data_IF_993711160528
#
_entry.id   IF_993711160528
#
_cell.length_a   1.000
_cell.length_b   1.000
_cell.length_c   1.000
_cell.angle_alpha   90.00
_cell.angle_beta   90.00
_cell.angle_gamma   90.00
#
_symmetry.space_group_name_H-M   'P 1'
#
loop_
_entity.id
_entity.type
_entity.pdbx_description
1 polymer ?
#
# COMPACT_ATOMS: atom_id res chain seq x y z
N UNK A 1 -2.97 4.34 -3.94
CA UNK A 1 -3.84 4.47 -3.02
C UNK A 1 -4.66 5.56 -3.14
N UNK A 2 -4.03 7.00 -3.39
CA UNK A 2 -4.82 8.14 -3.30
C UNK A 2 -6.20 8.38 -3.64
N UNK A 3 -6.57 7.65 -4.81
CA UNK A 3 -7.75 7.49 -5.25
C UNK A 3 -9.10 6.84 -4.28
N UNK A 4 -9.34 5.72 -3.76
CA UNK A 4 -9.61 4.74 -2.64
C UNK A 4 -9.72 5.54 -1.89
N UNK A 5 -9.27 6.44 -1.66
CA UNK A 5 -9.63 7.54 -0.19
C UNK A 5 -10.31 8.43 -0.56
N UNK A 6 -9.89 9.39 -1.76
CA UNK A 6 -10.37 10.63 -2.27
C UNK A 6 -11.49 10.58 -3.04
N UNK A 7 -11.87 9.23 -3.65
CA UNK A 7 -13.00 9.35 -4.52
C UNK A 7 -14.38 9.69 -4.20
N UNK A 8 -14.61 8.51 -3.20
CA UNK A 8 -15.80 8.58 -2.05
C UNK A 8 -15.37 9.79 -1.00
N UNK A 9 -14.51 10.30 -0.61
CA UNK A 9 -14.80 11.34 0.10
C UNK A 9 -15.09 12.74 -0.33
N UNK A 10 -14.96 12.53 -1.55
CA UNK A 10 -15.43 13.87 -2.75
C UNK A 10 -16.56 13.47 -3.20
N UNK A 11 -16.61 12.15 -3.49
CA UNK A 11 -18.73 11.69 -3.92
C UNK A 11 -19.29 12.07 -2.83
N UNK A 12 -19.31 11.81 -1.27
CA UNK A 12 -20.13 12.01 -0.03
C UNK A 12 -20.03 13.54 -0.29
N UNK A 13 -19.55 14.60 -0.89
CA UNK A 13 -19.66 15.79 -0.41
C UNK A 13 -18.80 16.84 0.24
N UNK A 14 -17.85 16.27 0.61
CA UNK A 14 -16.93 16.14 1.59
C UNK A 14 -15.58 16.96 0.77
N UNK A 15 -14.80 18.44 1.61
CA UNK A 15 -13.43 18.60 1.46
C UNK A 15 -12.32 17.94 1.76
N UNK A 16 -11.28 18.08 1.38
CA UNK A 16 -9.90 16.87 1.72
C UNK A 16 -8.97 17.71 1.85
N UNK A 17 -7.75 17.53 2.85
CA UNK A 17 -6.41 17.41 2.73
C UNK A 17 -5.66 16.62 2.75
N UNK A 18 -5.10 15.85 1.48
CA UNK A 18 -4.29 14.57 1.59
C UNK A 18 -3.19 15.37 1.59
N UNK A 19 -2.08 14.00 2.74
CA UNK A 19 -1.04 14.04 3.21
C UNK A 19 -0.17 12.63 2.71
N UNK A 20 0.10 13.64 1.25
CA UNK A 20 0.95 12.07 0.90
C UNK A 20 2.20 11.63 1.72
N UNK A 21 2.41 9.99 1.48
CA UNK A 21 3.85 9.51 1.55
C UNK A 21 5.01 10.57 1.15
N UNK A 22 5.82 10.75 2.16
CA UNK A 22 6.97 11.85 2.00
C UNK A 22 7.59 11.44 1.06
N UNK A 23 8.34 10.45 0.92
CA UNK A 23 8.88 9.64 -0.47
C UNK A 23 8.26 9.14 -2.00
N UNK A 24 6.94 9.35 -1.98
CA UNK A 24 6.43 9.52 -3.03
C UNK A 24 5.26 10.78 -3.53
N UNK A 25 5.26 12.07 -3.26
CA UNK A 25 4.57 13.10 -3.38
C UNK A 25 3.96 13.55 -5.05
N UNK A 26 4.84 12.91 -6.05
CA UNK A 26 4.52 13.74 -6.96
C UNK A 26 3.37 13.32 -7.79
N UNK A 27 3.06 12.13 -7.47
CA UNK A 27 1.74 12.32 -8.55
C UNK A 27 0.53 12.72 -8.16
N UNK A 28 0.38 12.68 -6.54
CA UNK A 28 -0.21 13.45 -5.42
C UNK A 28 -0.44 14.71 -6.20
N UNK A 29 0.55 15.62 -6.20
CA UNK A 29 0.93 17.05 -7.09
C UNK A 29 -0.08 16.81 -8.11
N UNK A 30 0.64 16.23 -8.90
CA UNK A 30 0.01 16.05 -10.11
C UNK A 30 -1.26 16.09 -10.64
N UNK A 31 -2.12 15.01 -9.52
CA UNK A 31 -3.26 14.74 -9.41
C UNK A 31 -4.47 16.18 -8.86
N UNK A 32 -3.61 17.28 -7.81
CA UNK A 32 -4.35 18.45 -7.84
C UNK A 32 -4.32 19.47 -8.96
N UNK A 33 -3.16 19.53 -9.95
CA UNK A 33 -2.93 20.15 -10.97
C UNK A 33 -3.89 19.91 -11.95
N UNK A 34 -4.47 18.37 -12.20
CA UNK A 34 -5.52 18.07 -13.23
C UNK A 34 -7.02 18.07 -12.58
N UNK A 35 -6.89 18.00 -11.09
CA UNK A 35 -8.11 18.57 -10.15
C UNK A 35 -8.85 20.13 -10.09
N UNK A 36 -7.92 20.63 -10.72
CA UNK A 36 -7.95 22.59 -10.87
C UNK A 36 -8.55 22.42 -12.20
N UNK A 37 -7.85 21.62 -13.20
CA UNK A 37 -8.27 21.54 -14.63
C UNK A 37 -9.78 20.75 -15.11
N UNK A 38 -10.45 20.21 -14.15
CA UNK A 38 -11.45 19.23 -14.07
C UNK A 38 -12.22 20.33 -13.82
N UNK A 39 -12.18 21.36 -13.00
CA UNK A 39 -12.80 22.55 -12.30
C UNK A 39 -13.58 22.39 -10.82
N UNK A 40 -12.79 21.30 -10.05
CA UNK A 40 -13.08 21.58 -8.57
C UNK A 40 -13.06 23.45 -7.50
N UNK A 41 -13.84 23.07 -7.42
CA UNK A 41 -13.82 24.70 -6.32
C UNK A 41 -12.58 24.34 -5.61
N UNK A 42 -12.07 25.89 -5.43
CA UNK A 42 -10.38 26.27 -4.61
C UNK A 42 -10.70 25.75 -3.22
N UNK A 43 -10.31 25.12 -2.73
CA UNK A 43 -9.84 24.17 -1.50
C UNK A 43 -10.75 23.06 -1.07
N UNK A 44 -11.43 22.64 -1.66
CA UNK A 44 -12.34 21.22 -2.03
C UNK A 44 -10.83 20.33 -2.29
N UNK A 45 -10.11 20.43 -2.69
CA UNK A 45 -9.10 19.14 -2.89
C UNK A 45 -7.55 19.93 -2.05
N UNK A 46 -7.01 19.54 -1.15
CA UNK A 46 -6.00 20.00 -0.88
C UNK A 46 -4.80 19.08 -0.62
N UNK A 47 -3.27 19.17 -0.98
CA UNK A 47 -2.34 18.30 -0.83
C UNK A 47 -1.43 19.17 -0.16
N UNK A 48 -0.55 18.41 1.00
CA UNK A 48 0.56 18.74 1.84
C UNK A 48 1.71 17.60 2.07
N UNK A 49 2.68 17.56 1.04
CA UNK A 49 3.61 16.75 0.98
C UNK A 49 4.64 16.99 2.38
N UNK A 50 4.92 16.21 3.35
CA UNK A 50 5.62 16.85 4.22
C UNK A 50 5.94 15.55 4.89
N UNK A 51 6.64 15.46 6.07
CA UNK A 51 6.88 14.40 7.40
C UNK A 51 5.65 13.99 8.01
N UNK A 52 5.81 12.79 8.13
CA UNK A 52 4.39 12.27 8.94
C UNK A 52 4.12 12.64 10.55
N UNK A 53 5.02 13.09 11.00
CA UNK A 53 5.29 13.38 12.60
C UNK A 53 4.77 15.16 12.67
N UNK A 54 4.84 15.48 11.24
CA UNK A 54 4.53 17.14 11.61
C UNK A 54 3.03 17.13 11.07
N UNK A 55 3.22 16.82 9.48
CA UNK A 55 1.69 17.14 8.64
C UNK A 55 0.49 16.38 9.09
N UNK A 56 1.09 15.08 8.70
CA UNK A 56 0.00 14.05 9.54
C UNK A 56 -0.36 14.68 11.32
N UNK A 57 0.53 14.75 11.89
CA UNK A 57 0.08 14.84 13.50
C UNK A 57 -0.90 15.81 13.41
N UNK A 58 0.13 17.32 12.73
CA UNK A 58 -1.06 18.51 12.67
C UNK A 58 -2.65 18.47 12.08
N UNK A 59 -2.78 17.34 11.30
CA UNK A 59 -4.13 16.99 10.72
C UNK A 59 -4.77 16.10 11.86
N UNK A 60 -4.35 15.07 12.71
CA UNK A 60 -4.82 14.21 13.70
C UNK A 60 -4.91 15.04 14.90
N UNK A 61 -4.43 16.46 14.93
CA UNK A 61 -5.01 17.58 16.16
C UNK A 61 -5.68 18.65 15.78
N UNK A 62 -5.68 19.31 14.67
CA UNK A 62 -6.43 19.98 14.44
C UNK A 62 -8.19 19.69 14.56
N UNK A 63 -8.40 20.71 15.19
CA UNK A 63 -9.85 20.28 16.11
C UNK A 63 -11.11 21.09 15.11
N UNK A 64 -11.16 21.18 13.53
CA UNK A 64 -11.83 21.26 12.73
C UNK A 64 -11.92 19.78 11.48
N UNK A 65 -11.22 19.33 11.70
CA UNK A 65 -10.97 17.87 10.81
C UNK A 65 -11.79 16.80 11.73
N UNK A 66 -13.09 16.12 10.73
CA UNK A 66 -13.56 15.69 11.45
C UNK A 66 -13.34 14.03 11.26
N UNK A 67 -12.76 13.74 9.95
CA UNK A 67 -12.42 12.73 10.03
C UNK A 67 -11.40 12.49 9.30
N UNK A 68 -10.19 11.32 10.02
CA UNK A 68 -9.11 10.70 9.33
C UNK A 68 -9.58 9.24 8.75
N UNK A 69 -8.73 9.10 7.66
CA UNK A 69 -8.43 7.83 6.28
C UNK A 69 -7.21 7.51 6.60
N UNK A 70 -6.60 6.53 7.38
CA UNK A 70 -5.28 6.49 7.22
C UNK A 70 -4.90 4.84 6.65
N UNK A 71 -3.86 5.03 6.29
CA UNK A 71 -3.34 3.45 5.44
C UNK A 71 -1.82 3.40 5.88
N UNK A 72 -1.58 2.91 6.35
CA UNK A 72 0.33 2.76 6.87
C UNK A 72 0.49 1.68 7.57
N UNK A 73 1.26 1.79 8.93
CA UNK A 73 1.80 0.43 9.67
C UNK A 73 0.60 0.54 10.98
N UNK A 74 0.88 -0.73 11.25
CA UNK A 74 0.27 -0.52 12.69
C UNK A 74 0.45 0.56 13.87
N UNK A 75 2.15 0.83 14.11
CA UNK A 75 2.53 1.33 14.72
C UNK A 75 1.80 2.94 14.64
N UNK A 76 1.38 3.27 13.72
CA UNK A 76 1.61 4.33 13.38
C UNK A 76 -0.12 4.82 13.42
N UNK A 77 -0.84 4.23 13.05
CA UNK A 77 -2.06 4.22 13.31
C UNK A 77 -2.50 3.96 14.12
N UNK A 78 -1.81 3.17 15.57
CA UNK A 78 -2.64 3.33 17.10
C UNK A 78 -1.85 5.08 17.43
N UNK A 79 -1.31 5.34 17.38
CA UNK A 79 -0.79 6.64 17.66
C UNK A 79 -1.85 8.15 16.63
N UNK A 80 -2.06 7.77 15.83
CA UNK A 80 -3.37 8.82 14.63
C UNK A 80 -4.34 8.50 15.88
N UNK A 81 -4.75 6.94 16.24
CA UNK A 81 -6.19 6.88 16.62
C UNK A 81 -6.42 7.97 18.01
N UNK A 82 -5.39 7.50 18.98
CA UNK A 82 -4.99 8.30 19.89
C UNK A 82 -5.02 9.63 19.87
N UNK A 83 -4.42 10.65 18.90
CA UNK A 83 -4.45 11.66 18.76
C UNK A 83 -5.64 12.20 18.61
N UNK A 84 -6.27 11.37 17.54
CA UNK A 84 -7.71 11.51 17.34
C UNK A 84 -9.00 11.64 18.41
N UNK A 85 -8.36 10.62 19.00
CA UNK A 85 -9.55 10.73 20.46
C UNK A 85 -8.81 11.40 21.54
N UNK A 86 -7.71 12.44 21.83
CA UNK A 86 -7.47 13.36 22.56
C UNK A 86 -7.55 14.47 22.34
N UNK A 87 -8.10 14.81 20.83
CA UNK A 87 -8.05 16.21 20.31
C UNK A 87 -10.25 16.56 20.54
N UNK A 88 -10.80 15.91 19.88
CA UNK A 88 -12.28 15.91 19.07
C UNK A 88 -12.63 14.68 19.12
N UNK A 89 -12.84 14.17 19.68
CA UNK A 89 -13.02 12.19 18.89
C UNK A 89 -13.73 12.22 17.46
N UNK A 90 -12.60 12.84 16.55
CA UNK A 90 -12.95 12.96 15.22
C UNK A 90 -12.91 11.29 14.82
N UNK A 91 -14.11 10.71 13.99
CA UNK A 91 -14.14 9.37 12.95
C UNK A 91 -12.37 9.22 12.56
N UNK A 92 -12.02 7.96 12.69
CA UNK A 92 -10.92 7.20 12.25
C UNK A 92 -11.21 5.80 11.25
N UNK A 93 -10.41 5.87 10.11
CA UNK A 93 -10.23 4.55 9.43
C UNK A 93 -9.21 4.13 9.60
N UNK A 94 -8.87 3.18 9.25
CA UNK A 94 -7.61 2.42 9.35
C UNK A 94 -7.47 1.19 9.10
N UNK A 95 -6.52 1.34 7.63
CA UNK A 95 -6.18 0.43 7.14
C UNK A 95 -4.31 -0.13 7.47
N UNK A 96 -3.73 -1.36 8.32
CA UNK A 96 -2.76 -0.96 9.37
C UNK A 96 -1.68 -2.40 8.84
N UNK A 97 -1.60 -3.01 7.83
CA UNK A 97 -1.01 -3.90 7.04
C UNK A 97 -1.58 -5.21 7.52
N UNK A 98 -1.17 -6.20 6.98
CA UNK A 98 -1.14 -7.43 7.35
C UNK A 98 -0.43 -8.57 7.19
N UNK A 99 -0.38 -9.84 7.46
CA UNK A 99 -0.09 -11.25 7.05
C UNK A 99 -0.59 -12.04 6.35
N UNK A 100 -1.07 -11.84 5.39
CA UNK A 100 -2.17 -13.14 4.70
C UNK A 100 -2.13 -13.92 4.45
N UNK A 101 -2.77 -15.20 5.11
CA UNK A 101 -2.56 -16.37 4.60
C UNK A 101 -2.83 -16.55 3.17
N UNK A 102 -2.24 -17.62 1.89
CA UNK A 102 -2.83 -18.15 1.15
C UNK A 102 -2.59 -19.53 1.26
N UNK A 103 -3.71 -20.44 0.71
CA UNK A 103 -4.06 -22.28 1.51
C UNK A 103 -4.02 -22.44 -0.12
N UNK A 104 -3.78 -23.23 -0.13
CA UNK A 104 -3.18 -24.24 -1.48
C UNK A 104 -3.63 -26.02 -1.42
N UNK A 105 -4.66 -26.26 -1.71
CA UNK A 105 -5.07 -27.91 -1.56
C UNK A 105 -4.69 -28.73 -2.57
N UNK A 106 -4.62 -29.82 -2.27
CA UNK A 106 -3.98 -31.10 -3.82
C UNK A 106 -5.00 -31.24 -4.46
N UNK A 107 -6.18 -30.57 -4.26
CA UNK A 107 -6.99 -30.75 -5.25
C UNK A 107 -6.98 -29.87 -6.09
N UNK A 108 -6.00 -28.82 -6.58
CA UNK A 108 -6.13 -27.33 -7.04
C UNK A 108 -5.54 -27.81 -8.68
N UNK A 109 -5.47 -26.85 -9.31
CA UNK A 109 -5.13 -26.72 -10.79
C UNK A 109 -3.93 -26.03 -10.33
N UNK A 110 -2.69 -26.97 -10.13
CA UNK A 110 -1.41 -26.32 -9.56
C UNK A 110 -0.68 -25.37 -10.82
N UNK A 111 -0.63 -25.56 -12.01
CA UNK A 111 -0.16 -24.62 -12.72
C UNK A 111 -0.63 -23.64 -12.52
N UNK A 112 -2.20 -23.13 -12.16
CA UNK A 112 -2.80 -22.02 -12.08
C UNK A 112 -2.18 -21.32 -10.40
N UNK A 113 -2.08 -22.64 -9.39
CA UNK A 113 -1.82 -22.10 -8.08
C UNK A 113 -0.80 -21.65 -7.75
N UNK A 114 0.61 -21.99 -8.91
CA UNK A 114 2.29 -21.55 -8.75
C UNK A 114 1.82 -20.10 -9.59
N UNK A 115 1.37 -19.68 -10.78
CA UNK A 115 1.43 -18.57 -11.09
C UNK A 115 0.24 -17.45 -10.35
N UNK A 116 -0.37 -17.91 -9.76
CA UNK A 116 -1.61 -17.16 -8.21
C UNK A 116 -0.43 -16.75 -7.21
N UNK A 117 0.06 -18.07 -7.15
CA UNK A 117 0.88 -17.67 -5.96
C UNK A 117 2.41 -16.57 -5.87
N UNK A 118 2.80 -16.63 -7.42
CA UNK A 118 3.73 -15.87 -7.69
C UNK A 118 3.33 -14.29 -7.94
N UNK A 119 2.24 -14.11 -8.62
CA UNK A 119 1.38 -13.04 -8.16
C UNK A 119 1.01 -12.43 -6.78
N UNK A 120 0.45 -13.00 -5.96
CA UNK A 120 0.16 -13.10 -4.82
C UNK A 120 1.24 -12.66 -3.44
N UNK A 121 2.86 -12.64 -4.37
CA UNK A 121 3.67 -12.17 -3.15
C UNK A 121 4.59 -11.26 -4.51
N UNK A 122 4.84 -11.52 -5.93
CA UNK A 122 5.64 -10.76 -6.00
C UNK A 122 5.27 -9.99 -6.79
N UNK A 123 3.97 -9.58 -7.12
CA UNK A 123 3.19 -8.46 -7.72
C UNK A 123 3.68 -7.04 -6.69
N UNK A 124 3.76 -6.03 -7.66
CA UNK A 124 4.84 -4.25 -7.11
C UNK A 124 5.52 -5.03 -6.45
N UNK A 125 6.59 -5.52 -6.35
CA UNK A 125 7.77 -6.35 -6.13
C UNK A 125 7.44 -6.42 -4.65
N UNK A 126 6.31 -6.95 -4.02
CA UNK A 126 5.92 -7.40 -2.94
C UNK A 126 5.64 -6.24 -1.55
N UNK A 127 5.75 -5.11 -2.12
CA UNK A 127 5.24 -4.00 -1.64
C UNK A 127 3.43 -3.78 -1.59
N UNK A 128 2.88 -4.65 -1.83
CA UNK A 128 1.12 -4.64 -1.46
C UNK A 128 0.71 -5.04 -0.34
N UNK A 129 -0.33 -4.29 0.25
CA UNK A 129 -1.02 -4.75 1.36
C UNK A 129 -1.76 -5.77 1.78
N UNK A 130 -2.29 -6.52 0.26
CA UNK A 130 -2.68 -7.65 0.58
C UNK A 130 -1.58 -8.74 0.28
N UNK A 131 -0.97 -8.44 0.18
CA UNK A 131 0.56 -9.93 -0.48
C UNK A 131 -0.03 -11.19 0.39
N UNK A 132 0.36 -12.17 -0.11
CA UNK A 132 0.48 -13.66 0.82
C UNK A 132 1.63 -13.62 1.26
N UNK A 133 1.43 -13.12 2.47
CA UNK A 133 2.71 -13.04 4.01
C UNK A 133 2.95 -14.80 4.47
N UNK A 134 1.90 -15.88 3.58
CA UNK A 134 2.50 -16.75 4.33
C UNK A 134 1.71 -17.87 3.35
N UNK A 135 1.99 -18.83 2.56
CA UNK A 135 1.85 -19.45 1.86
C UNK A 135 1.28 -21.59 2.30
N UNK A 136 0.42 -21.93 2.67
CA UNK A 136 -0.38 -23.24 3.19
C UNK A 136 -0.52 -24.22 2.13
N UNK A 137 0.89 -24.64 1.49
CA UNK A 137 1.07 -25.74 0.68
C UNK A 137 0.15 -26.99 1.41
N UNK A 138 -0.63 -28.41 0.93
CA UNK A 138 -1.02 -29.03 1.09
C UNK A 138 0.43 -30.28 0.67
N UNK A 139 0.29 -31.35 1.65
CA UNK A 139 1.71 -32.16 2.06
C UNK A 139 2.00 -32.56 0.64
N UNK A 140 0.90 -33.04 -0.15
CA UNK A 140 1.02 -34.00 -1.14
C UNK A 140 1.91 -33.48 -2.37
N UNK A 141 1.30 -32.50 -2.39
CA UNK A 141 1.91 -31.77 -3.27
C UNK A 141 3.18 -30.22 -3.16
N UNK A 142 3.50 -30.35 -1.95
CA UNK A 142 4.44 -28.97 -1.55
C UNK A 142 5.57 -28.95 -2.17
N UNK A 143 6.24 -30.20 -2.23
CA UNK A 143 7.66 -30.46 -3.25
C UNK A 143 7.45 -29.98 -4.84
N UNK A 144 6.74 -30.86 -5.45
CA UNK A 144 6.45 -30.22 -6.79
C UNK A 144 6.33 -28.49 -6.90
N UNK A 145 5.43 -28.14 -5.65
CA UNK A 145 4.93 -26.67 -6.27
C UNK A 145 6.23 -25.83 -5.51
N UNK A 146 7.01 -26.20 -4.88
CA UNK A 146 7.68 -25.69 -4.49
C UNK A 146 9.29 -25.63 -5.82
N UNK A 147 9.41 -26.71 -6.23
CA UNK A 147 10.23 -27.28 -8.22
C UNK A 147 9.64 -25.76 -8.93
N UNK A 148 8.47 -26.14 -9.04
CA UNK A 148 7.72 -24.81 -10.20
C UNK A 148 7.90 -23.50 -9.65
N UNK A 149 7.57 -23.49 -8.88
CA UNK A 149 7.47 -21.74 -8.32
C UNK A 149 9.34 -21.15 -8.19
N UNK A 150 10.03 -22.15 -7.96
CA UNK A 150 11.91 -21.90 -8.12
C UNK A 150 11.95 -21.52 -9.45
N UNK A 151 11.56 -22.49 -10.83
CA UNK A 151 11.66 -22.33 -12.05
C UNK A 151 11.16 -21.07 -12.62
N UNK A 152 9.76 -20.84 -12.26
CA UNK A 152 9.03 -19.45 -12.23
C UNK A 152 9.97 -18.34 -12.11
N UNK A 153 10.43 -18.39 -10.89
CA UNK A 153 11.07 -17.16 -9.94
C UNK A 153 12.07 -16.83 -11.28
N UNK A 154 13.45 -18.10 -11.35
CA UNK A 154 14.08 -17.59 -12.36
C UNK A 154 14.20 -16.79 -13.56
N UNK A 155 12.93 -16.91 -13.93
CA UNK A 155 12.43 -16.37 -15.47
C UNK A 155 12.04 -14.96 -15.06
N UNK A 156 11.68 -14.17 -14.04
CA UNK A 156 11.75 -13.01 -14.11
C UNK A 156 13.02 -11.81 -14.17
N UNK A 157 12.44 -10.99 -15.28
CA UNK A 157 13.59 -9.89 -15.57
C UNK A 157 13.26 -9.27 -14.36
N UNK A 158 14.05 -8.59 -13.75
CA UNK A 158 14.77 -7.71 -12.52
C UNK A 158 15.96 -6.60 -13.76
N UNK A 159 14.80 -5.31 -13.45
CA UNK A 159 15.46 -3.94 -14.08
C UNK A 159 14.79 -2.91 -13.93
N UNK A 160 15.15 -1.86 -14.80
CA UNK A 160 14.40 -0.34 -15.26
C UNK A 160 12.69 -0.55 -15.16
N UNK A 161 12.15 -0.17 -14.56
CA UNK A 161 10.61 -0.21 -14.35
C UNK A 161 10.07 0.30 -15.80
N UNK A 162 10.96 1.21 -17.03
CA UNK A 162 10.49 1.82 -18.02
C UNK A 162 10.55 0.91 -18.98
N UNK A 163 11.79 -0.25 -19.02
CA UNK A 163 11.63 -1.23 -19.97
C UNK A 163 10.34 -2.23 -19.96
N UNK A 164 9.88 -2.41 -21.27
CA UNK A 164 8.38 -3.04 -21.01
C UNK A 164 8.59 -4.84 -20.87
N UNK A 165 10.02 -5.30 -21.07
CA UNK A 165 9.87 -6.69 -20.64
C UNK A 165 10.42 -6.80 -19.14
N UNK A 166 10.67 -5.93 -18.73
CA UNK A 166 10.81 -6.06 -16.79
C UNK A 166 9.50 -6.43 -16.15
N UNK A 167 9.89 -7.30 -15.08
CA UNK A 167 8.29 -7.75 -14.89
C UNK A 167 8.52 -7.82 -13.24
N UNK A 168 9.85 -7.41 -12.22
CA UNK A 168 10.16 -7.03 -11.12
C UNK A 168 10.85 -5.83 -11.23
N UNK A 169 10.90 -4.66 -10.16
CA UNK A 169 11.20 -3.48 -10.63
C UNK A 169 11.53 -3.16 -8.94
N UNK A 170 12.67 -1.92 -8.91
CA UNK A 170 13.69 -1.82 -7.48
C UNK A 170 12.40 -1.73 -6.34
N UNK A 171 13.06 -1.84 -4.66
CA UNK A 171 11.80 -1.42 -4.28
C UNK A 171 11.71 -0.05 -4.16
N UNK A 172 10.77 0.51 -3.41
CA UNK A 172 10.19 2.15 -3.33
C UNK A 172 11.27 3.18 -3.10
N UNK A 173 12.51 2.90 -2.06
CA UNK A 173 13.31 3.43 -1.54
C UNK A 173 14.59 2.47 -0.41
N UNK A 174 15.63 3.41 -0.22
CA UNK A 174 16.58 2.72 0.24
C UNK A 174 16.32 2.43 1.72
N UNK A 175 15.82 3.00 2.73
CA UNK A 175 15.55 2.38 4.05
C UNK A 175 14.90 0.93 4.16
N UNK A 176 13.95 0.88 3.07
CA UNK A 176 13.07 -0.11 2.74
C UNK A 176 14.13 -1.96 2.67
N UNK A 177 14.53 -1.12 1.37
CA UNK A 177 15.57 -2.39 0.62
C UNK A 177 16.43 -2.86 1.98
N UNK A 178 16.45 -1.81 3.05
CA UNK A 178 17.62 -2.39 4.04
C UNK A 178 17.31 -2.85 4.92
N UNK A 179 15.40 -2.82 5.15
CA UNK A 179 15.03 -3.79 6.07
C UNK A 179 14.38 -5.07 5.54
N UNK A 180 14.45 -5.30 4.35
CA UNK A 180 14.34 -6.48 3.67
C UNK A 180 15.22 -7.37 3.76
N UNK A 181 16.85 -6.61 3.40
CA UNK A 181 17.36 -7.31 3.49
C UNK A 181 18.19 -7.62 5.16
N UNK A 182 17.99 -6.99 6.15
CA UNK A 182 17.27 -7.60 7.82
C UNK A 182 16.56 -8.71 7.69
N UNK A 183 15.35 -8.45 6.97
CA UNK A 183 14.77 -9.69 7.64
C UNK A 183 15.03 -10.79 7.03
N UNK A 184 15.56 -10.88 5.89
CA UNK A 184 16.54 -12.55 5.14
C UNK A 184 17.52 -12.96 5.80
N UNK A 185 18.23 -12.55 6.66
CA UNK A 185 19.30 -12.53 7.60
C UNK A 185 18.31 -13.27 8.84
#
# INVERSE_FOLDING_TARGET
MLAWKISPCLAAGNTVVLKPAQVTPLTALKFAELSARAGFPKGVINILPGKGSIVGQGLCDHMDVRKIGFTGSTEVGKGIMKSCAESNAKRVSLELGGKSPLIIFSDCDLDRAVRQSLGAVFFNKGENCIAAGRLFVERQIHDEFIERVIEEVKKMKIGDPLDRSVSHGPQNHKAHLDSLIHYIK
#
